data_IF_864912666711
#
_entry.id   IF_864912666711
#
_cell.length_a   1.000
_cell.length_b   1.000
_cell.length_c   1.000
_cell.angle_alpha   90.00
_cell.angle_beta   90.00
_cell.angle_gamma   90.00
#
_symmetry.space_group_name_H-M   'P 1'
#
loop_
_entity.id
_entity.type
_entity.pdbx_description
1 polymer ?
#
# COMPACT_ATOMS: atom_id res chain seq x y z
N UNK A 1 15.61 10.94 15.31
CA UNK A 1 13.83 11.21 14.45
C UNK A 1 13.45 10.08 13.28
N UNK A 2 12.15 9.71 14.34
CA UNK A 2 11.76 8.70 13.57
C UNK A 2 11.25 9.28 12.05
N UNK A 3 11.25 8.62 10.70
CA UNK A 3 10.74 8.98 9.46
C UNK A 3 9.90 7.97 8.94
N UNK A 4 8.61 7.97 8.50
CA UNK A 4 8.00 6.98 8.05
C UNK A 4 8.80 6.58 6.47
N UNK A 5 8.81 5.40 6.64
CA UNK A 5 9.22 4.62 5.04
C UNK A 5 8.44 3.53 4.47
N UNK A 6 7.96 3.98 3.78
CA UNK A 6 6.69 3.41 2.94
C UNK A 6 7.10 2.69 1.70
N UNK A 7 7.45 1.02 1.69
CA UNK A 7 8.19 0.16 0.64
C UNK A 7 6.50 -0.22 -0.11
N UNK A 8 6.17 0.34 -1.88
CA UNK A 8 5.37 0.15 -2.34
C UNK A 8 5.58 -0.91 -3.22
N UNK A 9 6.66 -1.43 -3.18
CA UNK A 9 7.01 -3.04 -3.94
C UNK A 9 6.05 -4.31 -3.09
N UNK A 10 6.37 -3.85 -1.40
CA UNK A 10 5.65 -5.05 -0.49
C UNK A 10 4.15 -4.97 -0.24
N UNK A 11 3.79 -3.83 -1.35
CA UNK A 11 2.25 -3.36 -1.06
C UNK A 11 0.99 -4.67 -1.16
N UNK A 12 0.29 -4.94 -0.60
CA UNK A 12 -0.83 -6.18 -1.03
C UNK A 12 -2.57 -5.51 -1.25
N UNK A 13 -2.04 -4.29 -1.67
CA UNK A 13 -3.61 -3.55 -2.33
C UNK A 13 -4.71 -3.63 -1.60
N UNK A 14 -4.23 -4.20 0.55
CA UNK A 14 -5.78 -4.21 0.96
C UNK A 14 -6.20 -2.30 1.68
N UNK A 15 -5.73 -0.95 0.97
CA UNK A 15 -5.96 0.28 1.39
C UNK A 15 -6.00 0.57 2.62
N UNK A 16 -5.37 -0.50 3.95
CA UNK A 16 -5.38 -0.12 5.20
C UNK A 16 -4.75 1.40 5.26
N UNK A 17 -3.38 1.15 4.27
CA UNK A 17 -3.06 2.65 4.74
C UNK A 17 -3.55 3.82 4.38
N UNK A 18 -4.55 3.91 3.34
CA UNK A 18 -5.26 5.19 2.78
C UNK A 18 -6.18 5.31 4.52
N UNK A 19 -7.53 4.24 4.64
CA UNK A 19 -8.42 4.38 5.56
C UNK A 19 -7.61 4.76 6.81
N UNK A 20 -6.60 4.65 7.49
CA UNK A 20 -6.46 3.98 8.87
C UNK A 20 -5.33 5.19 9.16
N UNK A 21 -4.29 5.39 8.39
CA UNK A 21 -3.11 6.49 8.84
C UNK A 21 -3.95 7.74 9.64
N UNK A 22 -3.05 8.20 10.72
CA UNK A 22 -3.92 8.90 11.67
C UNK A 22 -4.04 10.19 11.23
N UNK A 23 -2.90 10.67 10.58
CA UNK A 23 -2.30 11.98 9.79
C UNK A 23 -2.77 12.29 8.32
N UNK A 24 -3.49 11.35 7.29
CA UNK A 24 -4.25 11.14 6.37
C UNK A 24 -3.57 11.65 5.60
N UNK A 25 -1.97 11.76 5.56
CA UNK A 25 -1.33 11.77 5.06
C UNK A 25 -0.91 11.01 3.29
N UNK A 26 -1.82 9.83 3.62
CA UNK A 26 -0.97 8.88 2.63
C UNK A 26 -2.17 8.68 1.39
N UNK A 27 -1.76 8.83 0.61
CA UNK A 27 -2.62 8.64 -0.86
C UNK A 27 -2.46 7.44 -1.69
N UNK A 28 -2.98 6.12 -1.70
CA UNK A 28 -2.79 5.59 -2.06
C UNK A 28 -3.97 5.05 -4.13
N UNK A 29 -2.57 5.17 -4.44
CA UNK A 29 -3.20 5.06 -6.05
C UNK A 29 -2.98 3.54 -6.68
N UNK A 30 -3.36 2.91 -7.63
CA UNK A 30 -3.09 2.08 -8.27
C UNK A 30 -1.78 1.75 -9.17
N UNK A 31 -1.15 1.22 -8.92
CA UNK A 31 0.41 0.74 -9.80
C UNK A 31 -0.44 0.75 -11.22
N UNK A 32 0.49 0.74 -12.02
CA UNK A 32 0.94 0.38 -13.53
C UNK A 32 0.49 -0.86 -13.58
N UNK A 33 -0.45 -1.41 -14.22
CA UNK A 33 -1.44 -2.51 -14.34
C UNK A 33 -0.28 -3.97 -14.51
N UNK A 34 -0.42 -4.92 -13.49
CA UNK A 34 0.00 -6.08 -13.16
C UNK A 34 0.66 -6.27 -12.42
N UNK A 35 1.38 -4.62 -10.99
CA UNK A 35 1.68 -4.84 -9.87
C UNK A 35 0.94 -5.08 -9.18
N UNK A 36 1.03 -6.00 -7.81
CA UNK A 36 0.30 -6.45 -7.01
C UNK A 36 0.41 -7.84 -6.79
N UNK A 37 -0.03 -8.01 -5.46
CA UNK A 37 -0.34 -9.86 -4.56
C UNK A 37 -0.63 -10.53 -5.82
N UNK A 38 0.23 -11.30 -6.35
CA UNK A 38 -0.23 -12.90 -6.66
C UNK A 38 -1.27 -13.68 -5.83
N UNK A 39 -2.23 -13.77 -5.64
CA UNK A 39 -3.34 -14.55 -4.82
C UNK A 39 -3.20 -15.98 -5.47
N UNK A 40 -2.12 -16.35 -5.25
CA UNK A 40 -2.80 -18.37 -5.69
C UNK A 40 -3.44 -18.95 -4.67
N UNK A 41 -4.94 -18.53 -5.04
CA UNK A 41 -6.14 -19.45 -4.46
C UNK A 41 -6.28 -20.57 -5.03
N UNK A 42 -5.54 -21.54 -4.73
CA UNK A 42 -6.38 -22.93 -4.99
C UNK A 42 -7.94 -23.43 -3.58
#
# INVERSE_FOLDING_TARGET
>A
KKVLKINSQNCIHCKTCDIKEPSQNIEWVTPEGGGGPIYSGT
#
